data_IF_301971136407
#
_entry.id   IF_301971136407
#
_cell.length_a   1.000
_cell.length_b   1.000
_cell.length_c   1.000
_cell.angle_alpha   90.00
_cell.angle_beta   90.00
_cell.angle_gamma   90.00
#
_symmetry.space_group_name_H-M   'P 1'
#
loop_
_entity.id
_entity.type
_entity.pdbx_description
1 polymer ?
#
# COMPACT_ATOMS: atom_id res chain seq x y z
N UNK A 1 15.20 23.26 12.99
CA UNK A 1 14.00 21.90 13.00
C UNK A 1 14.98 21.10 12.55
N UNK A 2 15.28 20.04 13.22
CA UNK A 2 16.30 18.86 12.73
C UNK A 2 15.78 17.76 11.79
N UNK A 3 16.09 16.99 11.23
CA UNK A 3 15.81 16.49 9.79
C UNK A 3 14.98 15.59 10.50
N UNK A 4 14.78 14.96 11.53
CA UNK A 4 13.89 14.11 12.40
C UNK A 4 12.63 14.76 12.67
N UNK A 5 12.47 15.82 13.26
CA UNK A 5 11.19 16.86 13.50
C UNK A 5 10.55 16.86 12.03
N UNK A 6 11.20 17.31 10.86
CA UNK A 6 10.73 17.59 9.72
C UNK A 6 9.90 16.27 9.34
N UNK A 7 10.74 14.59 9.26
CA UNK A 7 9.91 13.66 9.00
C UNK A 7 9.13 12.97 9.60
N UNK A 8 9.18 13.31 10.78
CA UNK A 8 8.00 13.24 11.87
C UNK A 8 6.68 14.03 10.99
N UNK A 9 7.03 15.20 11.03
CA UNK A 9 5.80 16.27 10.96
C UNK A 9 4.80 16.15 9.49
N UNK A 10 6.13 15.30 8.80
CA UNK A 10 5.33 14.88 7.05
C UNK A 10 4.37 13.46 7.14
N UNK A 11 5.04 12.93 8.08
CA UNK A 11 4.39 11.45 8.58
C UNK A 11 3.26 11.44 9.21
N UNK A 12 3.11 12.17 10.37
CA UNK A 12 1.84 12.79 10.64
C UNK A 12 0.75 13.66 10.19
N UNK A 13 1.54 14.24 9.13
CA UNK A 13 0.32 14.39 8.46
C UNK A 13 -0.37 14.23 7.33
N UNK A 14 0.14 13.05 6.78
CA UNK A 14 0.06 12.19 5.92
C UNK A 14 -1.16 11.20 6.39
N UNK A 15 -0.31 10.81 7.16
CA UNK A 15 -1.40 9.95 7.98
C UNK A 15 -2.59 10.23 8.76
N UNK A 16 -2.62 11.57 8.95
CA UNK A 16 -4.01 11.87 9.31
C UNK A 16 -4.96 12.68 8.37
N UNK A 17 -4.16 12.99 7.25
CA UNK A 17 -4.84 13.00 5.90
C UNK A 17 -5.75 11.69 5.52
N UNK A 18 -4.41 10.90 5.60
CA UNK A 18 -5.27 9.25 4.90
C UNK A 18 -6.46 8.63 5.74
N UNK A 19 -6.33 8.91 7.41
CA UNK A 19 -7.33 8.75 8.33
C UNK A 19 -8.46 9.14 7.98
N UNK A 20 -8.40 10.33 7.60
CA UNK A 20 -9.83 11.29 7.47
C UNK A 20 -10.28 10.99 6.07
N UNK A 21 -9.67 10.22 4.90
CA UNK A 21 -9.94 9.94 3.99
C UNK A 21 -10.62 8.64 4.44
N UNK A 22 -11.65 7.96 4.42
CA UNK A 22 -12.37 6.88 5.14
C UNK A 22 -13.11 6.48 4.35
N UNK A 23 -13.12 6.62 3.21
CA UNK A 23 -13.77 6.17 1.81
C UNK A 23 -12.75 5.11 0.89
N UNK A 24 -11.39 6.18 1.01
CA UNK A 24 -10.50 5.87 0.08
C UNK A 24 -9.45 4.50 0.97
N UNK A 25 -9.23 5.03 2.24
CA UNK A 25 -8.70 3.69 3.26
C UNK A 25 -10.03 2.36 2.83
N UNK A 26 -10.96 2.77 2.93
CA UNK A 26 -12.24 1.60 2.65
C UNK A 26 -11.49 0.77 1.50
N UNK A 27 -11.65 1.91 0.71
CA UNK A 27 -11.51 1.22 -0.82
C UNK A 27 -10.65 0.59 -1.16
N UNK A 28 -9.14 1.16 -0.60
CA UNK A 28 -7.68 0.40 -0.72
C UNK A 28 -8.29 -1.19 -0.12
N UNK A 29 -8.86 -1.28 1.19
CA UNK A 29 -9.53 -2.95 1.65
C UNK A 29 -10.17 -2.99 0.99
N UNK A 30 -11.42 -2.77 0.69
CA UNK A 30 -12.33 -3.65 0.07
C UNK A 30 -11.78 -4.24 -1.25
N UNK A 31 -11.27 -3.94 -2.23
CA UNK A 31 -10.40 -4.19 -2.99
C UNK A 31 -10.08 -5.60 -3.37
N UNK A 32 -8.48 -6.56 -2.39
CA UNK A 32 -7.94 -6.56 -1.79
C UNK A 32 -8.92 -8.16 -0.84
N UNK A 33 -9.61 -7.66 -0.14
CA UNK A 33 -11.13 -8.36 0.28
C UNK A 33 -11.81 -9.35 -0.65
N UNK A 34 -12.70 -8.75 -1.85
CA UNK A 34 -13.35 -8.91 -2.57
C UNK A 34 -12.66 -10.14 -3.32
N UNK A 35 -11.12 -9.72 -3.67
CA UNK A 35 -10.39 -10.70 -4.77
C UNK A 35 -10.34 -12.01 -3.69
N UNK A 36 -9.80 -12.24 -2.58
CA UNK A 36 -9.91 -13.22 -1.55
C UNK A 36 -10.51 -14.14 -1.35
N UNK A 37 -11.85 -13.14 -1.65
CA UNK A 37 -13.05 -13.76 -1.08
C UNK A 37 -13.84 -14.62 -2.91
N UNK A 38 -13.59 -13.87 -3.80
CA UNK A 38 -13.88 -14.23 -5.10
C UNK A 38 -13.06 -15.73 -5.07
N UNK A 39 -11.68 -15.61 -5.42
CA UNK A 39 -10.89 -16.36 -5.78
C UNK A 39 -10.60 -17.22 -5.07
N UNK A 40 -10.22 -16.94 -3.70
CA UNK A 40 -9.91 -17.86 -2.36
C UNK A 40 -10.97 -19.19 -2.22
N UNK A 41 -12.30 -18.31 -2.40
CA UNK A 41 -13.73 -19.56 -1.95
C UNK A 41 -14.21 -19.90 -3.40
N UNK A 42 -14.57 -18.93 -4.21
CA UNK A 42 -15.08 -19.39 -5.90
C UNK A 42 -14.16 -20.58 -6.93
N UNK A 43 -12.86 -20.12 -6.58
CA UNK A 43 -12.08 -21.30 -7.71
C UNK A 43 -12.18 -22.60 -6.47
N UNK A 44 -12.22 -22.29 -5.29
CA UNK A 44 -11.83 -23.68 -4.76
C UNK A 44 -13.22 -24.64 -5.23
N UNK A 45 -14.25 -24.36 -5.21
CA UNK A 45 -15.74 -24.41 -6.01
C UNK A 45 -15.38 -25.06 -7.55
N UNK A 46 -14.67 -24.51 -8.22
CA UNK A 46 -14.98 -24.50 -9.57
C UNK A 46 -13.86 -25.84 -10.00
N UNK A 47 -12.75 -25.46 -9.41
CA UNK A 47 -11.48 -26.11 -9.72
C UNK A 47 -11.47 -27.86 -9.31
N UNK A 48 -11.84 -28.01 -7.87
CA UNK A 48 -12.60 -29.46 -7.62
C UNK A 48 -10.83 -29.81 -6.80
N UNK A 49 -10.35 -29.12 -6.39
CA UNK A 49 -9.02 -29.36 -6.28
C UNK A 49 -9.04 -30.65 -5.38
N UNK A 50 -8.20 -32.09 -5.98
CA UNK A 50 -8.40 -33.18 -4.82
C UNK A 50 -6.73 -33.22 -4.12
N UNK A 51 -6.14 -32.39 -4.28
CA UNK A 51 -4.82 -31.96 -3.53
C UNK A 51 -4.73 -31.99 -1.92
N UNK A 52 -5.95 -31.60 -1.51
CA UNK A 52 -5.75 -31.51 0.16
C UNK A 52 -5.50 -30.23 0.19
N UNK A 53 -4.96 -29.30 -0.26
CA UNK A 53 -4.24 -28.00 0.22
C UNK A 53 -5.30 -26.94 -0.31
N UNK A 54 -5.92 -26.33 0.84
CA UNK A 54 -6.77 -25.06 -0.08
C UNK A 54 -6.13 -24.09 -0.43
N UNK A 55 -6.55 -24.29 -1.68
CA UNK A 55 -6.41 -22.84 -2.22
C UNK A 55 -6.54 -21.50 -2.07
N UNK A 56 -7.28 -21.19 -1.10
CA UNK A 56 -6.95 -19.90 -0.05
C UNK A 56 -5.27 -20.02 0.30
N UNK A 57 -5.09 -20.74 0.73
CA UNK A 57 -3.48 -20.82 1.35
C UNK A 57 -2.23 -20.46 0.25
N UNK A 58 -2.45 -20.73 -0.79
CA UNK A 58 -1.42 -20.24 -2.07
C UNK A 58 -2.47 -18.92 -2.63
N UNK A 59 -3.48 -18.63 -2.60
CA UNK A 59 -4.01 -16.77 -3.08
C UNK A 59 -3.25 -15.91 -1.58
N UNK A 60 -3.19 -16.25 -0.74
CA UNK A 60 -3.09 -15.68 0.51
C UNK A 60 -2.15 -14.97 0.66
N UNK A 61 -0.55 -15.07 0.12
CA UNK A 61 0.39 -13.86 0.09
C UNK A 61 -0.14 -12.99 -0.65
N UNK A 62 -0.51 -13.25 -1.52
CA UNK A 62 -0.54 -12.47 -3.10
C UNK A 62 -1.35 -11.50 -3.07
N UNK A 63 -2.58 -11.91 -2.16
CA UNK A 63 -3.78 -10.54 -1.78
C UNK A 63 -3.20 -9.95 -0.82
N UNK A 64 -2.04 -10.33 0.07
CA UNK A 64 -1.23 -9.35 0.90
C UNK A 64 -0.42 -8.27 0.34
N UNK A 65 0.65 -8.98 -0.57
CA UNK A 65 1.00 -8.16 -1.09
C UNK A 65 0.45 -7.36 -2.36
N UNK A 66 -0.86 -7.53 -2.51
CA UNK A 66 -1.57 -6.51 -3.37
C UNK A 66 -2.08 -5.52 -2.71
N UNK A 67 -2.86 -5.66 -1.25
CA UNK A 67 -3.23 -4.56 -0.58
C UNK A 67 -1.49 -3.61 -0.10
N UNK A 68 -0.68 -3.98 0.32
CA UNK A 68 0.38 -3.29 0.64
C UNK A 68 0.14 -2.26 -1.15
N UNK A 69 0.63 -3.09 -1.86
CA UNK A 69 1.04 -2.65 -3.20
C UNK A 69 0.04 -1.30 -3.17
N UNK A 70 -1.64 -1.69 -3.37
CA UNK A 70 -2.26 -0.62 -3.42
C UNK A 70 -2.54 0.58 -2.69
N UNK A 71 -2.24 0.54 -0.94
CA UNK A 71 -2.34 1.24 -0.36
C UNK A 71 -1.09 2.08 -0.41
N UNK A 72 -0.05 1.74 -0.76
CA UNK A 72 1.19 2.75 -1.05
C UNK A 72 1.43 3.51 -2.16
N UNK A 73 0.83 2.97 -3.26
CA UNK A 73 0.66 3.73 -4.70
C UNK A 73 -0.53 4.77 -4.63
N UNK A 74 -1.72 4.55 -4.00
CA UNK A 74 -2.37 5.31 -3.95
C UNK A 74 -2.04 6.84 -2.43
N UNK A 75 -1.44 6.60 -1.83
CA UNK A 75 -0.79 7.29 -0.87
C UNK A 75 0.25 8.38 -1.43
N UNK A 76 0.85 7.52 -2.72
CA UNK A 76 1.73 8.30 -3.53
C UNK A 76 0.87 9.13 -4.23
N UNK A 77 -0.50 9.56 -4.97
CA UNK A 77 -0.95 10.49 -5.45
C UNK A 77 -0.76 11.49 -4.82
N UNK A 78 -0.94 11.63 -3.16
CA UNK A 78 -1.33 13.10 -2.46
C UNK A 78 0.47 13.65 -3.08
N UNK A 79 1.39 13.32 -3.37
CA UNK A 79 2.67 13.86 -3.84
C UNK A 79 2.34 14.23 -4.84
N UNK A 80 1.38 13.98 -5.90
CA UNK A 80 1.43 14.50 -7.35
C UNK A 80 0.54 15.89 -7.14
N UNK A 81 -0.21 15.50 -6.27
CA UNK A 81 -1.40 16.86 -5.95
C UNK A 81 -0.53 17.80 -5.20
N UNK A 82 0.41 17.56 -4.37
CA UNK A 82 1.31 18.63 -3.49
C UNK A 82 1.87 19.21 -4.90
N UNK A 83 2.02 18.36 -5.88
CA UNK A 83 3.28 19.12 -7.24
C UNK A 83 2.11 19.86 -7.53
N UNK A 84 1.29 19.47 -8.13
CA UNK A 84 0.49 20.41 -8.83
C UNK A 84 -0.09 21.27 -8.56
N UNK A 85 -0.72 21.27 -7.32
CA UNK A 85 -1.10 22.71 -6.63
C UNK A 85 0.14 23.46 -6.19
N UNK A 86 1.89 23.24 -6.50
CA UNK A 86 2.30 23.86 -5.57
C UNK A 86 2.78 24.32 -4.19
N UNK A 87 2.31 22.78 -3.17
CA UNK A 87 2.74 22.89 -2.04
C UNK A 87 4.19 22.37 -1.80
N UNK A 88 4.48 21.25 -2.95
CA UNK A 88 5.54 20.75 -2.75
C UNK A 88 6.71 21.68 -2.67
N UNK A 89 6.59 23.09 -3.50
CA UNK A 89 7.42 24.25 -3.54
C UNK A 89 7.34 24.54 -2.33
N UNK A 90 6.64 25.17 -1.26
CA UNK A 90 7.13 25.52 -0.03
C UNK A 90 7.17 24.49 0.75
N UNK A 91 7.06 22.97 0.91
CA UNK A 91 7.93 21.87 1.40
C UNK A 91 9.12 22.25 1.17
N UNK A 92 9.73 22.34 0.20
CA UNK A 92 11.17 22.21 -0.53
C UNK A 92 11.64 23.80 0.13
N UNK A 93 11.29 24.97 -0.09
CA UNK A 93 11.68 25.63 0.66
C UNK A 93 12.09 25.83 2.33
N UNK A 94 11.39 24.99 2.72
CA UNK A 94 11.58 24.34 4.30
C UNK A 94 12.81 23.97 4.21
N UNK A 95 14.18 24.37 5.67
CA UNK A 95 15.00 24.36 6.19
C UNK A 95 15.38 22.32 6.55
N UNK A 96 14.20 21.94 5.89
CA UNK A 96 14.66 20.10 6.31
C UNK A 96 15.39 19.90 5.30
N UNK A 97 15.54 19.95 4.08
CA UNK A 97 16.16 19.17 3.13
C UNK A 97 15.21 18.46 2.10
N UNK A 98 15.59 17.77 0.99
CA UNK A 98 14.46 16.91 0.01
C UNK A 98 15.14 16.17 0.49
N UNK A 99 15.92 15.41 1.14
CA UNK A 99 15.81 13.72 1.59
C UNK A 99 15.11 13.09 2.83
N UNK A 100 14.83 15.10 3.95
CA UNK A 100 13.94 14.59 4.73
C UNK A 100 12.58 14.20 4.57
N UNK A 101 11.87 15.51 3.26
CA UNK A 101 10.46 14.85 2.45
C UNK A 101 10.57 13.66 1.89
N UNK A 102 11.60 13.10 1.10
CA UNK A 102 11.49 11.65 0.43
C UNK A 102 11.17 11.12 1.26
N UNK A 103 11.99 10.64 2.22
CA UNK A 103 11.58 9.64 3.44
C UNK A 103 10.55 10.13 4.49
N UNK A 104 9.86 11.21 4.67
CA UNK A 104 8.90 11.03 5.26
C UNK A 104 7.72 11.09 4.44
N UNK A 105 7.49 10.90 2.89
CA UNK A 105 6.76 10.72 2.59
C UNK A 105 6.53 8.91 1.71
N UNK A 106 7.64 8.30 1.75
CA UNK A 106 7.85 7.06 1.56
C UNK A 106 7.41 6.46 3.03
N UNK A 107 7.88 7.05 4.30
CA UNK A 107 7.26 6.31 5.29
C UNK A 107 5.71 6.35 5.46
N UNK A 108 4.90 7.54 5.63
CA UNK A 108 3.67 7.35 5.26
C UNK A 108 2.98 6.65 4.17
N UNK A 109 3.13 6.48 2.96
CA UNK A 109 2.50 5.90 2.09
C UNK A 109 3.11 4.04 2.52
N UNK A 110 4.55 3.72 3.04
CA UNK A 110 4.95 1.93 3.38
C UNK A 110 3.87 1.99 5.02
N UNK A 111 3.57 3.22 5.82
CA UNK A 111 2.46 3.11 6.73
C UNK A 111 0.87 2.68 6.76
N UNK A 112 0.74 3.49 5.48
CA UNK A 112 -0.35 3.12 4.85
C UNK A 112 -1.06 1.25 4.65
N UNK A 113 -0.01 0.97 3.64
CA UNK A 113 0.03 -0.12 2.87
C UNK A 113 0.53 -0.98 3.81
N UNK A 114 0.88 -0.72 4.81
CA UNK A 114 1.17 -1.94 6.34
C UNK A 114 -0.09 -1.72 6.78
N UNK A 115 -1.06 -0.85 6.88
CA UNK A 115 -2.20 -0.76 7.54
C UNK A 115 -3.05 -1.75 7.17
N UNK A 116 -3.20 -1.52 5.95
CA UNK A 116 -4.06 -2.03 4.81
C UNK A 116 -4.01 -3.32 4.42
N UNK A 117 -2.79 -3.68 4.25
CA UNK A 117 -1.69 -5.64 4.48
C UNK A 117 -2.13 -6.00 5.86
N UNK A 118 -1.77 -4.88 7.03
CA UNK A 118 -2.56 -5.62 7.97
C UNK A 118 -3.68 -6.07 8.90
N UNK A 119 -4.86 -5.46 8.07
CA UNK A 119 -5.52 -5.35 8.16
C UNK A 119 -6.35 -6.74 7.01
N UNK A 120 -5.53 -7.06 6.26
CA UNK A 120 -5.64 -8.51 5.44
C UNK A 120 -5.20 -9.57 6.58
N UNK A 121 -4.29 -8.91 6.96
CA UNK A 121 -3.13 -10.31 8.03
C UNK A 121 -3.99 -10.31 8.94
N UNK A 122 -4.69 -9.67 9.63
CA UNK A 122 -5.64 -10.10 10.50
C UNK A 122 -6.60 -10.98 10.34
N UNK A 123 -7.29 -11.17 9.07
CA UNK A 123 -7.95 -12.05 9.06
C UNK A 123 -7.98 -13.42 8.29
N UNK A 124 -6.56 -13.80 8.16
CA UNK A 124 -5.98 -14.77 7.75
C UNK A 124 -6.37 -16.01 8.15
N UNK A 125 -6.15 -15.98 9.90
CA UNK A 125 -6.82 -17.21 10.52
C UNK A 125 -7.86 -17.80 10.22
N UNK A 126 -8.95 -16.62 10.34
CA UNK A 126 -10.29 -17.24 9.81
C UNK A 126 -10.85 -17.76 8.93
N UNK A 127 -10.27 -17.70 7.87
CA UNK A 127 -10.21 -18.27 6.46
C UNK A 127 -8.99 -19.40 5.98
N UNK A 128 -7.74 -19.43 6.76
CA UNK A 128 -7.14 -20.24 6.42
C UNK A 128 -5.80 -21.00 7.49
N UNK A 129 -5.87 -22.19 7.73
CA UNK A 129 -5.07 -22.57 8.84
C UNK A 129 -3.59 -22.43 8.54
N UNK A 130 -2.85 -21.54 9.50
CA UNK A 130 -1.73 -20.51 9.50
C UNK A 130 -0.64 -20.82 10.81
N UNK A 131 0.31 -21.70 10.23
CA UNK A 131 0.99 -22.39 12.06
C UNK A 131 1.49 -20.45 11.96
N UNK A 132 2.14 -20.45 13.49
CA UNK A 132 3.14 -18.85 13.75
C UNK A 132 4.00 -18.65 12.84
N UNK A 133 5.32 -19.57 12.33
CA UNK A 133 5.73 -18.93 11.37
C UNK A 133 5.73 -18.41 10.57
N UNK A 134 4.87 -19.17 9.75
CA UNK A 134 4.15 -18.62 8.13
C UNK A 134 3.25 -17.41 8.56
N UNK A 135 2.86 -17.41 9.84
CA UNK A 135 2.11 -15.95 10.02
C UNK A 135 3.21 -14.67 9.99
N UNK A 136 4.26 -15.04 10.78
CA UNK A 136 5.35 -14.14 11.35
C UNK A 136 6.24 -14.00 10.07
N UNK A 137 6.14 -14.98 8.67
CA UNK A 137 7.09 -14.62 7.65
C UNK A 137 5.92 -13.64 6.46
N UNK A 138 4.59 -13.73 6.56
CA UNK A 138 3.75 -13.22 6.15
C UNK A 138 3.99 -11.26 6.45
N UNK A 139 3.97 -11.75 8.18
CA UNK A 139 4.17 -9.63 8.34
C UNK A 139 5.38 -9.65 7.76
N UNK A 140 6.66 -10.33 7.94
CA UNK A 140 8.04 -10.02 7.34
C UNK A 140 8.02 -9.34 5.90
N UNK A 141 6.97 -10.20 4.70
CA UNK A 141 6.99 -9.94 3.97
C UNK A 141 6.10 -8.79 3.03
N UNK A 142 5.34 -8.28 4.00
CA UNK A 142 4.11 -7.34 4.04
C UNK A 142 5.26 -6.20 4.44
N UNK A 143 6.28 -6.31 5.07
CA UNK A 143 6.90 -5.08 5.78
C UNK A 143 7.76 -4.86 4.14
N UNK A 144 8.01 -5.79 3.66
CA UNK A 144 9.24 -5.77 2.72
C UNK A 144 8.29 -5.32 1.28
N UNK A 145 7.33 -5.46 1.29
CA UNK A 145 6.11 -5.44 0.34
C UNK A 145 5.27 -3.56 0.07
N UNK A 146 5.29 -3.35 1.78
CA UNK A 146 4.93 -2.24 1.80
C UNK A 146 5.78 -1.26 1.76
N UNK A 147 7.38 -1.68 1.85
CA UNK A 147 8.47 -0.08 1.96
C UNK A 147 9.04 -0.21 0.03
N UNK A 148 8.96 -1.33 -0.68
CA UNK A 148 9.38 -1.49 -1.84
C UNK A 148 8.04 -0.42 -2.54
N UNK A 149 6.62 -0.80 -2.44
CA UNK A 149 5.65 -0.25 -2.96
C UNK A 149 5.50 0.85 -2.67
N UNK A 150 6.17 1.86 -1.66
CA UNK A 150 6.12 3.17 -1.19
C UNK A 150 7.02 3.55 -1.95
N UNK A 151 8.18 3.52 -2.12
CA UNK A 151 9.69 3.85 -2.92
C UNK A 151 8.86 3.73 -4.60
N UNK A 152 8.39 2.16 -4.98
CA UNK A 152 7.61 2.67 -6.47
C UNK A 152 6.42 3.68 -6.54
N UNK A 153 6.02 3.98 -5.86
CA UNK A 153 5.16 4.70 -6.01
C UNK A 153 5.57 6.31 -6.18
N UNK A 154 6.52 6.20 -4.77
CA UNK A 154 7.61 7.83 -5.10
C UNK A 154 7.93 8.07 -6.43
N UNK A 155 8.31 7.13 -7.09
CA UNK A 155 9.62 6.86 -8.41
C UNK A 155 8.44 7.03 -8.95
N UNK A 156 7.16 7.11 -9.77
CA UNK A 156 6.03 7.37 -10.48
C UNK A 156 5.41 8.53 -10.27
N UNK A 157 5.29 9.08 -8.65
CA UNK A 157 4.81 10.67 -8.36
C UNK A 157 6.46 11.50 -9.18
N UNK A 158 7.27 11.26 -8.69
CA UNK A 158 8.46 12.16 -9.02
C UNK A 158 8.39 12.38 -10.50
N UNK A 159 7.99 11.79 -11.74
CA UNK A 159 7.58 12.08 -13.28
C UNK A 159 6.86 12.58 -13.56
N UNK A 160 5.18 12.70 -12.83
CA UNK A 160 3.98 12.52 -13.04
C UNK A 160 3.91 14.38 -12.60
N UNK A 161 3.36 15.38 -12.97
CA UNK A 161 2.92 16.49 -13.22
C UNK A 161 0.92 16.79 -12.94
N UNK A 162 0.50 15.52 -13.78
CA UNK A 162 -0.69 15.76 -13.34
C UNK A 162 -1.29 14.79 -12.62
N UNK A 163 -2.44 14.73 -11.60
CA UNK A 163 -3.36 13.87 -11.15
C UNK A 163 -3.99 12.92 -12.30
N UNK A 164 -4.31 13.30 -13.40
CA UNK A 164 -4.77 12.49 -14.31
C UNK A 164 -4.01 11.43 -15.22
N UNK A 165 -2.77 12.05 -15.66
CA UNK A 165 -1.67 11.17 -16.02
C UNK A 165 -1.19 10.29 -14.43
N UNK A 166 -1.73 10.72 -13.44
CA UNK A 166 -0.78 9.85 -12.20
C UNK A 166 -1.97 8.22 -12.56
N UNK A 167 -3.31 8.59 -12.54
CA UNK A 167 -3.96 7.76 -12.72
C UNK A 167 -4.22 6.64 -13.84
N UNK A 168 -3.59 6.82 -14.87
CA UNK A 168 -3.25 6.38 -15.97
C UNK A 168 -2.28 5.15 -16.11
N UNK A 169 -1.27 5.95 -15.63
CA UNK A 169 0.12 5.49 -15.35
C UNK A 169 -0.19 4.63 -14.41
N UNK A 170 -0.74 4.39 -13.73
CA UNK A 170 -0.34 3.50 -12.21
C UNK A 170 -1.23 2.73 -12.08
N UNK A 171 -2.63 2.20 -13.03
CA UNK A 171 -3.27 1.00 -13.42
C UNK A 171 -2.39 0.56 -14.60
N UNK A 172 -1.57 1.14 -15.38
CA UNK A 172 -0.71 0.16 -16.51
C UNK A 172 0.40 -0.13 -15.41
N UNK A 173 1.00 0.25 -14.40
CA UNK A 173 2.09 -0.29 -13.38
C UNK A 173 1.37 -1.18 -12.62
N UNK A 174 0.27 -0.92 -11.88
CA UNK A 174 -0.40 -1.82 -10.83
C UNK A 174 -1.05 -3.29 -11.59
N UNK A 175 -1.49 -2.98 -12.85
CA UNK A 175 -2.14 -4.37 -13.70
C UNK A 175 -1.08 -5.66 -13.48
N UNK A 176 0.09 -5.67 -14.22
CA UNK A 176 1.33 -6.61 -14.46
C UNK A 176 1.79 -6.75 -12.79
N UNK A 177 1.51 -6.28 -12.25
CA UNK A 177 2.23 -6.64 -10.45
C UNK A 177 1.20 -7.28 -9.57
N UNK A 178 0.02 -7.49 -10.36
CA UNK A 178 -0.53 -7.91 -9.45
C UNK A 178 -1.11 -9.64 -9.85
#
# INVERSE_FOLDING_TARGET
MSAASAVYGIVARDLARTTRQTSRLLGGIARPFIWLLLVGTGYNSIARIESGVSYRTFVYPGVLVMAALFGAMLTAIATVYDREFGMLRLMLASPAGLGAILLGRSLAAAAVGLLQGLVVLAVAPLLVEVTLPEFVASGATLAVAALSSSVLGLLVAARLRSVENFAGVINVVLFPLL
#
